data_IF_138784341929
#
_entry.id   IF_138784341929
#
_cell.length_a   1.000
_cell.length_b   1.000
_cell.length_c   1.000
_cell.angle_alpha   90.00
_cell.angle_beta   90.00
_cell.angle_gamma   90.00
#
_symmetry.space_group_name_H-M   'P 1'
#
loop_
_entity.id
_entity.type
_entity.pdbx_description
1 polymer ?
#
# COMPACT_ATOMS: atom_id res chain seq x y z
N UNK A 1 43.58 -23.96 7.31
CA UNK A 1 42.27 -22.93 7.29
C UNK A 1 41.49 -22.62 6.26
N UNK A 2 40.60 -23.85 5.79
CA UNK A 2 39.62 -23.58 4.71
C UNK A 2 38.78 -22.23 4.58
N UNK A 3 39.29 -21.71 3.05
CA UNK A 3 38.96 -20.42 2.91
C UNK A 3 37.18 -21.05 2.71
N UNK A 4 36.51 -20.62 3.52
CA UNK A 4 35.69 -21.03 3.38
C UNK A 4 34.47 -20.45 2.41
N UNK A 5 33.93 -21.31 1.16
CA UNK A 5 33.07 -20.87 0.11
C UNK A 5 31.96 -19.92 0.56
N UNK A 6 32.55 -18.53 0.23
CA UNK A 6 31.61 -17.46 0.06
C UNK A 6 29.92 -17.67 0.10
N UNK A 7 29.76 -18.37 -0.50
CA UNK A 7 28.34 -18.69 -1.32
C UNK A 7 27.46 -19.66 0.13
N UNK A 8 28.81 -21.31 0.43
CA UNK A 8 28.36 -21.35 1.74
C UNK A 8 28.10 -20.59 2.86
N UNK A 9 28.70 -19.81 3.11
CA UNK A 9 28.56 -18.63 4.12
C UNK A 9 27.34 -18.26 3.99
N UNK A 10 26.89 -17.07 2.91
CA UNK A 10 25.76 -16.38 2.30
C UNK A 10 24.32 -17.34 2.33
N UNK A 11 24.40 -18.59 2.30
CA UNK A 11 23.06 -19.34 2.42
C UNK A 11 22.87 -19.86 3.91
N UNK A 12 23.88 -19.77 4.96
CA UNK A 12 23.73 -20.25 6.09
C UNK A 12 23.50 -18.94 6.99
N UNK A 13 24.03 -17.86 6.50
CA UNK A 13 23.86 -16.10 6.78
C UNK A 13 21.87 -16.47 6.28
N UNK A 14 21.56 -16.47 5.12
CA UNK A 14 20.12 -16.49 5.16
C UNK A 14 19.38 -17.18 5.60
N UNK A 15 19.89 -18.29 5.98
CA UNK A 15 19.21 -19.43 6.22
C UNK A 15 18.86 -18.87 7.92
N UNK A 16 19.87 -18.48 8.76
CA UNK A 16 19.28 -17.98 9.95
C UNK A 16 18.42 -16.72 10.01
N UNK A 17 18.42 -15.88 9.05
CA UNK A 17 17.89 -14.64 9.22
C UNK A 17 16.30 -15.21 8.75
N UNK A 18 16.26 -15.88 7.82
CA UNK A 18 14.12 -16.49 7.61
C UNK A 18 14.00 -15.50 6.61
N UNK A 19 14.30 -14.11 5.97
CA UNK A 19 13.55 -13.30 5.49
C UNK A 19 13.24 -13.47 4.26
N UNK A 20 12.93 -13.78 3.06
CA UNK A 20 12.61 -13.74 1.74
C UNK A 20 13.01 -13.30 0.87
N UNK A 21 13.27 -11.67 1.52
CA UNK A 21 13.80 -10.37 0.84
C UNK A 21 15.29 -10.69 1.09
N UNK A 22 15.85 -10.70 2.12
CA UNK A 22 17.01 -11.24 1.76
C UNK A 22 17.16 -12.46 1.24
N UNK A 23 16.48 -13.41 0.66
CA UNK A 23 16.66 -15.03 0.39
C UNK A 23 17.34 -14.45 -1.16
N UNK A 24 16.30 -13.08 -1.75
CA UNK A 24 16.15 -12.61 -2.94
C UNK A 24 17.66 -12.08 -3.17
N UNK A 25 18.29 -11.05 -2.45
CA UNK A 25 19.55 -10.67 -2.18
C UNK A 25 20.13 -11.64 -2.14
N UNK A 26 20.50 -12.60 -1.59
CA UNK A 26 21.31 -13.72 -1.55
C UNK A 26 21.81 -14.11 -2.59
N UNK A 27 20.52 -14.84 -3.15
CA UNK A 27 20.61 -15.10 -4.56
C UNK A 27 21.23 -14.10 -5.74
N UNK A 28 21.12 -12.75 -5.52
CA UNK A 28 21.53 -11.85 -6.66
C UNK A 28 23.47 -12.11 -6.34
N UNK A 29 23.54 -11.96 -5.25
CA UNK A 29 24.94 -11.80 -4.72
C UNK A 29 26.21 -13.03 -5.12
N UNK A 30 25.10 -14.05 -4.98
CA UNK A 30 25.68 -15.77 -5.41
C UNK A 30 25.67 -15.32 -7.07
N UNK A 31 25.15 -14.94 -7.71
CA UNK A 31 24.81 -14.69 -9.16
C UNK A 31 26.16 -13.95 -9.39
N UNK A 32 26.28 -12.55 -8.83
CA UNK A 32 27.18 -11.47 -9.09
C UNK A 32 28.98 -12.42 -8.64
N UNK A 33 28.94 -13.17 -7.68
CA UNK A 33 30.24 -13.74 -7.35
C UNK A 33 31.02 -15.34 -8.28
N UNK A 34 29.72 -15.78 -9.28
CA UNK A 34 29.54 -16.11 -10.24
C UNK A 34 29.77 -15.49 -11.82
N UNK A 35 30.07 -14.64 -11.57
CA UNK A 35 30.13 -13.70 -12.82
C UNK A 35 28.89 -13.35 -13.67
N UNK A 36 27.63 -13.72 -13.53
CA UNK A 36 26.51 -13.33 -13.97
C UNK A 36 26.03 -11.61 -13.75
N UNK A 37 25.90 -11.36 -14.57
CA UNK A 37 25.00 -9.63 -14.83
C UNK A 37 23.72 -9.84 -13.92
N UNK A 38 23.91 -9.31 -12.72
CA UNK A 38 22.81 -9.11 -12.42
C UNK A 38 22.20 -7.88 -11.62
N UNK A 39 22.79 -7.14 -13.04
CA UNK A 39 22.31 -5.52 -12.52
C UNK A 39 20.91 -5.39 -12.84
N UNK A 40 20.37 -5.61 -13.27
CA UNK A 40 18.30 -6.24 -13.98
C UNK A 40 17.54 -6.48 -12.44
N UNK A 41 18.35 -7.63 -12.28
CA UNK A 41 18.09 -8.29 -11.22
C UNK A 41 17.64 -7.41 -9.98
N UNK A 42 18.79 -6.71 -9.32
CA UNK A 42 19.01 -5.79 -8.43
C UNK A 42 18.23 -4.46 -8.43
N UNK A 43 17.90 -4.14 -9.94
CA UNK A 43 17.31 -3.23 -10.27
C UNK A 43 15.89 -3.59 -10.02
N UNK A 44 15.07 -4.74 -9.92
CA UNK A 44 14.22 -5.38 -10.01
C UNK A 44 14.07 -5.36 -8.38
N UNK A 45 14.75 -6.14 -7.61
CA UNK A 45 14.73 -6.12 -6.39
C UNK A 45 14.36 -4.59 -5.25
N UNK A 46 15.35 -3.58 -6.32
CA UNK A 46 15.06 -2.06 -5.15
C UNK A 46 13.84 -1.63 -5.88
N UNK A 47 13.16 -2.00 -6.67
CA UNK A 47 11.89 -1.34 -6.95
C UNK A 47 10.75 -2.12 -6.02
N UNK A 48 10.88 -3.68 -6.10
CA UNK A 48 10.25 -4.62 -4.96
C UNK A 48 9.83 -4.20 -3.74
N UNK A 49 11.04 -3.63 -3.12
CA UNK A 49 11.63 -2.91 -2.16
C UNK A 49 10.43 -1.76 -1.50
N UNK A 50 10.36 -0.71 -2.63
CA UNK A 50 9.76 0.19 -2.55
C UNK A 50 8.37 0.18 -2.87
N UNK A 51 8.07 -0.60 -3.32
CA UNK A 51 6.57 -0.79 -3.79
C UNK A 51 6.37 -1.68 -2.18
N UNK A 52 7.22 -2.33 -1.44
CA UNK A 52 6.36 -2.84 -0.54
C UNK A 52 6.49 -1.94 0.66
N UNK A 53 7.29 -0.91 0.71
CA UNK A 53 7.28 0.26 1.68
C UNK A 53 6.10 1.17 1.31
N UNK A 54 5.15 1.16 -0.02
CA UNK A 54 4.46 1.32 -0.34
C UNK A 54 2.94 1.11 0.08
N UNK A 55 3.45 -0.46 0.23
CA UNK A 55 2.15 -1.31 0.48
C UNK A 55 1.98 -1.51 2.22
N UNK A 56 3.45 -1.06 2.99
CA UNK A 56 3.10 -1.09 4.07
C UNK A 56 2.35 0.45 4.62
N UNK A 57 3.20 1.72 3.76
CA UNK A 57 2.83 2.39 4.59
C UNK A 57 1.05 3.14 3.84
N UNK A 58 0.67 1.73 2.36
CA UNK A 58 -1.31 1.78 2.37
C UNK A 58 -1.98 1.13 3.59
N UNK A 59 -0.71 -0.29 4.16
CA UNK A 59 -2.08 -0.61 5.05
C UNK A 59 -2.31 -0.17 5.94
N UNK A 60 -0.88 0.68 6.87
CA UNK A 60 -1.29 1.74 8.08
C UNK A 60 -2.27 2.70 7.80
N UNK A 61 -2.42 3.30 6.53
CA UNK A 61 -3.49 4.65 6.38
C UNK A 61 -4.47 3.42 5.92
N UNK A 62 -4.83 2.61 5.68
CA UNK A 62 -5.77 1.24 5.53
C UNK A 62 -6.39 0.90 6.84
N UNK A 63 -5.44 1.20 7.99
CA UNK A 63 -5.92 1.22 9.54
C UNK A 63 -6.96 2.61 9.82
N UNK A 64 -6.79 3.86 9.40
CA UNK A 64 -6.97 4.71 9.43
C UNK A 64 -8.63 4.99 8.94
N UNK A 65 -9.42 3.85 8.52
CA UNK A 65 -10.62 4.23 7.65
C UNK A 65 -12.23 4.39 8.15
N UNK A 66 -11.84 4.20 10.03
CA UNK A 66 -13.15 4.89 10.81
C UNK A 66 -13.47 6.00 10.87
N UNK A 67 -12.64 7.25 10.69
CA UNK A 67 -12.94 8.21 10.42
C UNK A 67 -13.38 9.02 9.33
N UNK A 68 -13.03 8.34 8.39
CA UNK A 68 -13.72 8.77 7.02
C UNK A 68 -15.20 8.52 6.35
N UNK A 69 -15.50 7.14 7.09
CA UNK A 69 -16.79 6.74 6.85
C UNK A 69 -18.17 7.35 7.75
N UNK A 70 -17.28 7.63 8.78
CA UNK A 70 -18.36 8.70 9.85
C UNK A 70 -18.52 10.16 9.36
N UNK A 71 -17.49 10.86 8.31
CA UNK A 71 -17.25 12.37 8.38
C UNK A 71 -18.17 11.74 6.91
N UNK A 72 -18.05 10.77 5.76
CA UNK A 72 -18.30 10.96 4.42
C UNK A 72 -20.16 10.79 4.76
N UNK A 73 -20.93 10.22 6.01
CA UNK A 73 -22.44 9.89 5.98
C UNK A 73 -22.66 11.27 6.71
N UNK A 74 -22.12 12.00 7.57
CA UNK A 74 -22.68 13.09 8.23
C UNK A 74 -22.58 13.96 6.86
N UNK A 75 -21.58 14.06 5.92
CA UNK A 75 -21.52 14.80 4.30
C UNK A 75 -23.36 14.35 3.97
N UNK A 76 -23.41 12.88 3.32
CA UNK A 76 -24.38 13.06 2.87
C UNK A 76 -26.10 13.46 3.19
N UNK A 77 -25.72 13.08 4.93
CA UNK A 77 -26.78 13.71 5.18
C UNK A 77 -27.47 14.75 5.55
N UNK A 78 -26.07 15.89 5.44
CA UNK A 78 -26.09 17.82 5.20
C UNK A 78 -27.18 17.69 3.86
N UNK A 79 -26.39 17.00 2.53
CA UNK A 79 -27.24 17.24 1.14
C UNK A 79 -28.33 16.64 0.91
N UNK A 80 -28.57 16.10 1.82
CA UNK A 80 -30.11 15.37 1.78
C UNK A 80 -31.07 16.42 2.15
N UNK A 81 -30.53 16.91 3.56
CA UNK A 81 -31.53 17.86 4.48
C UNK A 81 -31.67 18.97 3.44
N UNK A 82 -29.95 19.42 2.89
CA UNK A 82 -30.70 20.68 2.04
C UNK A 82 -31.47 20.90 1.24
N UNK A 83 -31.70 19.65 0.41
CA UNK A 83 -32.24 19.29 -0.51
C UNK A 83 -33.75 18.92 -0.41
N UNK A 84 -34.18 18.27 1.05
CA UNK A 84 -35.59 18.00 1.11
C UNK A 84 -36.15 19.86 1.55
N UNK A 85 -35.28 20.47 2.84
CA UNK A 85 -35.91 21.66 2.53
C UNK A 85 -36.06 22.93 1.98
N UNK A 86 -34.77 22.71 0.60
CA UNK A 86 -35.50 23.31 -0.30
C UNK A 86 -36.76 23.33 -0.98
N UNK A 87 -36.69 21.81 -1.62
CA UNK A 87 -37.94 20.81 -2.32
C UNK A 87 -39.28 21.77 -1.27
N UNK A 88 -39.42 21.28 -0.21
CA UNK A 88 -40.50 21.31 0.34
C UNK A 88 -40.95 23.09 0.82
N UNK A 89 -39.80 23.71 1.18
CA UNK A 89 -40.84 25.25 0.90
C UNK A 89 -41.03 25.76 -0.61
N UNK A 90 -40.63 25.09 -1.78
CA UNK A 90 -40.71 25.50 -3.18
C UNK A 90 -42.11 24.70 -3.59
N UNK A 91 -42.60 23.35 -2.79
CA UNK A 91 -44.26 23.36 -3.07
C UNK A 91 -45.01 24.01 -2.24
N UNK A 92 -44.55 24.52 -0.75
CA UNK A 92 -45.81 25.05 -0.46
C UNK A 92 -46.19 26.12 -1.38
N UNK A 93 -44.90 27.25 -1.79
CA UNK A 93 -44.78 28.35 -2.43
C UNK A 93 -45.51 28.42 -3.40
N UNK A 94 -45.36 27.21 -4.07
CA UNK A 94 -45.73 26.37 -5.42
C UNK A 94 -47.61 26.92 -5.21
N UNK A 95 -47.86 25.81 -4.56
CA UNK A 95 -49.59 25.62 -4.00
C UNK A 95 -50.04 26.83 -3.70
N UNK A 96 -49.31 27.70 -2.93
CA UNK A 96 -49.89 28.97 -2.37
C UNK A 96 -50.01 29.85 -3.16
N UNK A 97 -49.61 29.78 -4.73
CA UNK A 97 -49.86 30.31 -5.80
C UNK A 97 -50.51 30.32 -6.94
N UNK A 98 -51.03 28.79 -6.47
CA UNK A 98 -52.13 27.78 -7.68
C UNK A 98 -53.70 28.06 -6.97
N UNK A 99 -53.90 28.47 -5.51
CA UNK A 99 -54.91 29.14 -4.91
C UNK A 99 -55.30 30.32 -4.70
#
# INVERSE_FOLDING_TARGET
MKTGNVESALTRFETRIGSSMLSDVVRGLIGVIRGDNNVVYFQMLSHDFKQLELQRLKSEVMKRPGKIRRYSMLMLGCFIVMYLTVMMLQIVENMGRLF
#
